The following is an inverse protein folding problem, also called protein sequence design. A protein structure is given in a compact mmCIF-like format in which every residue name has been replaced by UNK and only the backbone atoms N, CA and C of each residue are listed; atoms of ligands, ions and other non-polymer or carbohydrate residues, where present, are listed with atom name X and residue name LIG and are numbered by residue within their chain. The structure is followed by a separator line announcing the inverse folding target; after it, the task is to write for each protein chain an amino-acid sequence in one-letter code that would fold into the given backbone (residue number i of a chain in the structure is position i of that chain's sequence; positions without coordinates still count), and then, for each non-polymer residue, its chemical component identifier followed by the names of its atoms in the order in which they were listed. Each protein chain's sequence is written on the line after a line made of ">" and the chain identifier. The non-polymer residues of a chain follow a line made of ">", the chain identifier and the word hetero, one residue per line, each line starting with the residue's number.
data_IF_533139136865
#
_entry.id   IF_533139136865
#
_cell.length_a   1.000
_cell.length_b   1.000
_cell.length_c   1.000
_cell.angle_alpha   90.00
_cell.angle_beta   90.00
_cell.angle_gamma   90.00
#
_symmetry.space_group_name_H-M   'P 1'
#
loop_
_entity.id
_entity.type
_entity.pdbx_description
1 polymer ?
#
# COMPACT_ATOMS: atom_id res chain seq x y z
N UNK A 1 -13.17 -34.62 -24.90
CA UNK A 1 -13.04 -33.98 -23.63
C UNK A 1 -12.90 -32.92 -23.46
N UNK A 2 -13.03 -32.63 -22.11
CA UNK A 2 -13.06 -31.33 -21.92
C UNK A 2 -11.72 -30.85 -21.50
N UNK A 3 -11.23 -29.82 -22.05
CA UNK A 3 -9.89 -29.20 -21.70
C UNK A 3 -10.00 -28.79 -20.31
N UNK A 4 -9.28 -29.49 -19.12
CA UNK A 4 -8.99 -29.46 -17.54
C UNK A 4 -8.45 -28.22 -17.07
N UNK A 5 -7.89 -27.85 -17.77
CA UNK A 5 -6.93 -26.64 -17.51
C UNK A 5 -7.41 -25.59 -18.39
N UNK A 6 -8.49 -25.44 -18.61
CA UNK A 6 -9.56 -24.43 -19.05
C UNK A 6 -10.80 -24.43 -18.43
N UNK A 7 -10.72 -22.57 -17.44
CA UNK A 7 -11.64 -22.26 -16.73
C UNK A 7 -12.68 -21.85 -17.56
N UNK A 8 -11.95 -21.25 -18.92
CA UNK A 8 -13.70 -20.94 -19.37
C UNK A 8 -14.55 -22.20 -20.01
N UNK A 9 -13.96 -23.13 -20.49
CA UNK A 9 -14.26 -24.35 -20.92
C UNK A 9 -15.33 -24.73 -19.61
N UNK A 10 -14.77 -25.27 -18.45
CA UNK A 10 -14.98 -25.47 -17.00
C UNK A 10 -16.58 -24.30 -16.35
N UNK A 11 -16.14 -22.97 -16.87
CA UNK A 11 -17.48 -22.57 -16.76
C UNK A 11 -18.75 -22.72 -17.46
N UNK A 12 -18.35 -22.96 -18.80
CA UNK A 12 -19.54 -23.15 -19.96
C UNK A 12 -19.83 -24.29 -19.74
N UNK A 13 -19.31 -25.50 -19.43
CA UNK A 13 -19.72 -27.04 -18.97
C UNK A 13 -20.33 -27.17 -17.58
N UNK A 14 -20.71 -25.91 -17.22
CA UNK A 14 -21.66 -25.44 -15.98
C UNK A 14 -22.99 -26.05 -16.06
N UNK A 15 -23.88 -26.49 -15.36
CA UNK A 15 -25.11 -26.61 -15.45
C UNK A 15 -25.74 -25.55 -15.72
N UNK A 16 -25.49 -24.40 -15.16
CA UNK A 16 -26.49 -23.06 -15.55
C UNK A 16 -26.05 -22.84 -16.85
N UNK A 17 -25.06 -22.44 -17.36
CA UNK A 17 -24.53 -22.27 -18.98
C UNK A 17 -25.17 -23.09 -19.59
N UNK A 18 -25.14 -24.50 -19.39
CA UNK A 18 -25.58 -25.23 -20.20
C UNK A 18 -27.47 -24.90 -20.51
N UNK A 19 -27.80 -25.07 -19.66
CA UNK A 19 -29.86 -24.62 -19.69
C UNK A 19 -29.68 -23.47 -20.25
N UNK A 20 -29.20 -22.58 -20.05
CA UNK A 20 -29.50 -20.53 -20.31
C UNK A 20 -28.96 -20.81 -21.66
N UNK A 21 -28.06 -21.27 -21.96
CA UNK A 21 -27.75 -21.44 -23.45
C UNK A 21 -28.55 -22.26 -24.12
N UNK A 22 -29.48 -23.18 -23.69
CA UNK A 22 -30.67 -24.33 -24.25
C UNK A 22 -31.42 -23.01 -24.54
N UNK A 23 -31.76 -22.26 -23.53
CA UNK A 23 -32.97 -21.29 -23.41
C UNK A 23 -33.17 -20.60 -24.36
N UNK A 24 -31.76 -19.65 -24.77
CA UNK A 24 -31.23 -18.77 -25.93
C UNK A 24 -31.78 -19.43 -26.97
N UNK A 25 -30.98 -20.52 -27.40
CA UNK A 25 -30.68 -21.22 -28.82
C UNK A 25 -32.71 -21.53 -28.91
N UNK A 26 -33.21 -22.04 -28.34
CA UNK A 26 -34.36 -22.24 -28.33
C UNK A 26 -35.20 -21.22 -28.42
N UNK A 27 -35.38 -19.82 -28.37
CA UNK A 27 -35.81 -18.82 -28.66
C UNK A 27 -35.48 -18.65 -30.05
N UNK A 28 -34.72 -18.61 -30.97
CA UNK A 28 -34.06 -18.34 -31.96
C UNK A 28 -35.01 -19.81 -33.19
N UNK A 29 -34.62 -21.07 -32.75
CA UNK A 29 -35.01 -21.83 -33.46
C UNK A 29 -36.40 -22.44 -33.18
N UNK A 30 -37.20 -21.90 -32.46
CA UNK A 30 -39.18 -22.06 -32.51
C UNK A 30 -38.77 -23.93 -31.61
N UNK A 31 -40.06 -24.32 -31.68
CA UNK A 31 -40.23 -25.48 -31.32
C UNK A 31 -41.35 -25.87 -29.59
N UNK A 32 -41.94 -24.57 -29.43
CA UNK A 32 -42.89 -24.95 -28.43
C UNK A 32 -42.10 -25.18 -27.09
N UNK A 33 -43.21 -24.78 -25.82
CA UNK A 33 -42.51 -25.21 -24.40
C UNK A 33 -42.15 -26.90 -23.96
N UNK A 34 -42.97 -27.35 -24.53
CA UNK A 34 -42.84 -29.03 -23.98
C UNK A 34 -41.85 -29.41 -24.92
N UNK A 35 -40.85 -29.27 -25.61
CA UNK A 35 -39.94 -29.31 -26.42
C UNK A 35 -38.79 -28.76 -25.36
N UNK A 36 -38.63 -27.90 -25.07
CA UNK A 36 -37.77 -26.67 -24.50
C UNK A 36 -37.69 -27.88 -23.03
N UNK A 37 -38.69 -27.96 -22.37
CA UNK A 37 -38.62 -28.64 -21.30
C UNK A 37 -37.77 -30.21 -21.27
N UNK A 38 -38.35 -30.78 -22.05
CA UNK A 38 -37.46 -31.89 -22.13
C UNK A 38 -35.88 -32.23 -22.64
N UNK A 39 -35.77 -31.14 -23.55
CA UNK A 39 -34.48 -30.79 -23.65
C UNK A 39 -34.32 -30.58 -22.32
N UNK A 40 -34.17 -29.56 -21.75
CA UNK A 40 -33.10 -28.62 -20.10
C UNK A 40 -33.02 -30.38 -19.00
N UNK A 41 -34.74 -31.28 -19.02
CA UNK A 41 -34.48 -31.99 -18.33
C UNK A 41 -33.34 -33.10 -19.20
N UNK A 42 -33.47 -33.63 -20.34
CA UNK A 42 -32.33 -34.36 -20.87
C UNK A 42 -30.80 -33.96 -20.34
N UNK A 43 -30.25 -32.37 -20.50
CA UNK A 43 -29.33 -31.72 -20.19
C UNK A 43 -28.63 -31.93 -18.79
N UNK A 44 -30.02 -32.23 -17.90
CA UNK A 44 -29.95 -32.24 -16.42
C UNK A 44 -29.27 -33.59 -16.38
N UNK A 45 -29.95 -34.26 -16.60
CA UNK A 45 -30.12 -36.02 -16.29
C UNK A 45 -28.59 -35.85 -16.92
N UNK A 46 -27.75 -35.64 -18.16
CA UNK A 46 -26.61 -36.15 -18.73
C UNK A 46 -25.66 -35.20 -17.67
N UNK A 47 -25.53 -33.83 -17.52
CA UNK A 47 -24.74 -33.46 -16.46
C UNK A 47 -24.75 -34.27 -15.40
N UNK A 48 -25.74 -34.70 -14.31
CA UNK A 48 -25.69 -35.00 -13.01
C UNK A 48 -25.17 -36.52 -13.37
N UNK A 49 -25.29 -37.09 -14.39
CA UNK A 49 -24.51 -38.64 -14.79
C UNK A 49 -22.76 -38.65 -15.08
N UNK A 50 -22.62 -37.37 -15.97
CA UNK A 50 -21.10 -37.08 -16.14
C UNK A 50 -20.66 -36.47 -15.02
N UNK A 51 -21.00 -35.74 -14.28
CA UNK A 51 -20.73 -35.48 -12.59
C UNK A 51 -20.27 -36.91 -11.62
N UNK A 52 -21.31 -37.29 -11.71
CA UNK A 52 -21.06 -38.73 -10.73
C UNK A 52 -19.89 -40.03 -11.70
N UNK A 53 -19.48 -40.18 -12.39
CA UNK A 53 -18.63 -40.51 -13.74
C UNK A 53 -17.44 -40.32 -13.46
N UNK A 54 -17.27 -38.69 -13.52
CA UNK A 54 -16.08 -37.72 -13.06
C UNK A 54 -15.59 -38.48 -11.40
N UNK A 55 -17.00 -38.00 -10.36
CA UNK A 55 -16.30 -38.46 -8.64
C UNK A 55 -15.80 -39.83 -8.70
N UNK A 56 -16.37 -40.67 -9.50
CA UNK A 56 -15.86 -41.66 -9.60
C UNK A 56 -14.68 -42.40 -9.83
N UNK A 57 -14.52 -41.77 -11.02
CA UNK A 57 -12.98 -41.47 -11.99
C UNK A 57 -11.84 -40.96 -10.79
N UNK A 58 -11.94 -39.81 -10.37
CA UNK A 58 -11.04 -39.00 -9.36
C UNK A 58 -10.56 -39.76 -7.80
N UNK A 59 -11.78 -40.60 -7.43
CA UNK A 59 -11.69 -41.68 -6.64
C UNK A 59 -10.68 -42.47 -6.98
N UNK A 60 -10.82 -43.23 -7.70
CA UNK A 60 -9.49 -44.46 -8.50
C UNK A 60 -8.20 -43.90 -8.65
N UNK A 61 -8.36 -42.82 -9.99
CA UNK A 61 -7.12 -41.65 -10.54
C UNK A 61 -7.20 -40.43 -9.39
N UNK A 62 -6.81 -40.28 -8.45
CA UNK A 62 -6.67 -38.74 -7.75
C UNK A 62 -5.46 -37.68 -8.79
N UNK A 63 -4.97 -38.44 -9.57
CA UNK A 63 -4.21 -37.20 -10.33
C UNK A 63 -4.61 -36.62 -11.67
N UNK A 64 -6.48 -37.31 -11.82
CA UNK A 64 -7.20 -37.00 -12.55
C UNK A 64 -7.83 -35.72 -12.25
N UNK A 65 -8.11 -35.45 -11.25
CA UNK A 65 -8.36 -34.05 -10.08
C UNK A 65 -8.09 -33.07 -11.01
N UNK A 66 -9.09 -31.96 -12.00
CA UNK A 66 -9.28 -31.22 -11.62
C UNK A 66 -8.38 -29.87 -11.04
N UNK A 67 -7.71 -28.97 -12.06
CA UNK A 67 -7.29 -28.04 -10.69
C UNK A 67 -8.08 -27.16 -10.27
N UNK A 68 -8.08 -26.07 -9.15
CA UNK A 68 -8.67 -25.46 -8.93
C UNK A 68 -9.18 -24.36 -10.27
N UNK A 69 -10.36 -23.59 -10.53
CA UNK A 69 -10.46 -22.43 -11.47
C UNK A 69 -9.65 -21.84 -11.26
N UNK A 70 -8.99 -21.21 -10.00
CA UNK A 70 -8.29 -20.48 -9.87
C UNK A 70 -6.51 -19.84 -10.35
N UNK A 71 -6.18 -21.42 -10.71
CA UNK A 71 -4.78 -21.75 -11.28
C UNK A 71 -5.14 -21.96 -13.08
N UNK A 72 -6.39 -21.71 -13.67
CA UNK A 72 -5.74 -21.88 -14.82
C UNK A 72 -5.77 -20.50 -15.47
N UNK A 73 -5.18 -20.59 -16.42
CA UNK A 73 -4.44 -18.95 -16.96
C UNK A 73 -5.51 -18.04 -17.67
N UNK A 74 -6.98 -18.89 -18.20
CA UNK A 74 -8.01 -18.00 -18.80
C UNK A 74 -9.54 -17.78 -17.44
N UNK A 75 -8.83 -17.74 -16.22
CA UNK A 75 -9.62 -17.52 -14.73
C UNK A 75 -10.57 -16.56 -15.17
N UNK A 76 -9.60 -15.19 -15.46
CA UNK A 76 -10.14 -13.83 -15.69
C UNK A 76 -11.59 -13.49 -16.45
N UNK A 77 -11.52 -14.32 -17.72
CA UNK A 77 -12.21 -14.48 -18.74
C UNK A 77 -13.61 -15.21 -18.27
N UNK A 78 -12.89 -16.48 -17.57
CA UNK A 78 -14.09 -17.15 -17.06
C UNK A 78 -15.05 -16.72 -16.06
N UNK A 79 -14.42 -15.98 -15.49
CA UNK A 79 -15.12 -14.90 -14.67
C UNK A 79 -16.46 -14.08 -15.17
N UNK A 80 -15.93 -13.49 -16.64
CA UNK A 80 -16.95 -13.02 -17.48
C UNK A 80 -17.65 -13.45 -17.71
N UNK A 81 -17.41 -15.13 -17.70
CA UNK A 81 -18.90 -15.62 -18.53
C UNK A 81 -19.88 -16.03 -17.61
N UNK A 82 -19.50 -15.38 -16.05
CA UNK A 82 -20.15 -15.52 -15.42
C UNK A 82 -21.60 -14.88 -15.26
N UNK A 83 -20.96 -13.60 -15.64
CA UNK A 83 -22.11 -12.64 -15.82
C UNK A 83 -22.41 -12.62 -17.72
N UNK A 84 -22.25 -13.73 -18.53
CA UNK A 84 -22.86 -13.59 -19.58
C UNK A 84 -24.41 -14.33 -19.87
N UNK A 85 -25.73 -14.19 -20.58
CA UNK A 85 -27.09 -13.76 -20.20
C UNK A 85 -27.26 -15.52 -20.29
N UNK A 86 -26.22 -15.98 -21.00
CA UNK A 86 -26.86 -17.44 -20.49
C UNK A 86 -26.65 -18.32 -19.25
N UNK A 87 -25.77 -17.62 -18.95
CA UNK A 87 -25.05 -17.64 -17.27
C UNK A 87 -26.53 -17.57 -16.30
N UNK A 88 -26.73 -16.03 -16.34
CA UNK A 88 -27.88 -15.64 -15.35
C UNK A 88 -29.12 -15.96 -15.84
N UNK A 89 -29.28 -16.36 -16.98
CA UNK A 89 -30.65 -17.29 -16.87
C UNK A 89 -30.55 -18.99 -16.46
N UNK A 90 -29.65 -19.59 -17.09
CA UNK A 90 -29.10 -20.84 -16.19
C UNK A 90 -29.49 -20.67 -14.57
N UNK A 91 -28.65 -19.75 -14.00
CA UNK A 91 -29.13 -19.64 -12.42
C UNK A 91 -30.28 -19.59 -11.98
N UNK A 92 -31.20 -18.24 -12.92
CA UNK A 92 -32.49 -18.65 -12.47
C UNK A 92 -33.02 -19.70 -12.69
N UNK A 93 -33.07 -20.58 -13.94
CA UNK A 93 -33.73 -21.68 -14.02
C UNK A 93 -33.45 -22.56 -12.93
N UNK A 94 -31.94 -23.10 -12.31
CA UNK A 94 -31.87 -23.99 -11.38
C UNK A 94 -32.70 -23.33 -10.21
N UNK A 95 -32.99 -22.28 -9.79
CA UNK A 95 -33.50 -21.63 -8.24
C UNK A 95 -34.71 -21.99 -9.01
N UNK A 96 -35.66 -21.49 -9.69
CA UNK A 96 -37.07 -21.93 -10.11
C UNK A 96 -37.47 -23.54 -9.87
N UNK A 97 -36.27 -24.30 -10.22
CA UNK A 97 -36.79 -25.58 -10.18
C UNK A 97 -36.56 -26.25 -8.62
N UNK A 98 -35.45 -25.95 -8.20
CA UNK A 98 -35.32 -25.73 -6.58
C UNK A 98 -36.46 -25.33 -5.53
N UNK A 99 -36.93 -24.66 -6.08
CA UNK A 99 -38.51 -23.81 -5.16
C UNK A 99 -39.41 -23.73 -6.03
N UNK A 100 -39.50 -25.30 -7.01
CA UNK A 100 -40.59 -25.83 -8.01
C UNK A 100 -41.98 -25.76 -6.66
N UNK A 101 -41.86 -26.11 -5.82
CA UNK A 101 -42.96 -26.73 -4.58
C UNK A 101 -43.23 -25.49 -3.79
N UNK A 102 -42.95 -24.26 -3.77
CA UNK A 102 -42.92 -22.83 -3.44
C UNK A 102 -43.56 -22.12 -4.42
N UNK A 103 -43.97 -22.38 -5.67
CA UNK A 103 -44.38 -21.71 -7.01
C UNK A 103 -43.59 -20.89 -8.01
N UNK A 104 -42.21 -21.50 -7.77
CA UNK A 104 -41.08 -20.90 -8.58
C UNK A 104 -41.44 -20.96 -9.82
N UNK A 105 -41.94 -22.12 -10.25
CA UNK A 105 -42.16 -21.65 -11.66
C UNK A 105 -43.37 -20.77 -12.50
N UNK A 106 -43.96 -20.11 -11.07
CA UNK A 106 -45.21 -19.09 -11.97
C UNK A 106 -44.38 -17.73 -11.59
N UNK A 107 -43.35 -18.10 -10.99
CA UNK A 107 -42.28 -16.87 -11.15
C UNK A 107 -41.25 -16.26 -11.84
N UNK A 108 -41.22 -17.47 -12.85
CA UNK A 108 -40.24 -17.74 -14.13
C UNK A 108 -40.19 -16.96 -14.92
N UNK A 109 -40.98 -16.23 -15.69
CA UNK A 109 -41.05 -15.93 -16.68
C UNK A 109 -40.47 -13.62 -16.19
N UNK A 110 -40.91 -14.33 -15.22
CA UNK A 110 -40.67 -12.41 -13.99
C UNK A 110 -39.48 -12.40 -14.23
N UNK A 111 -38.63 -13.39 -12.91
CA UNK A 111 -37.44 -13.68 -12.82
C UNK A 111 -36.07 -13.61 -14.18
N UNK A 112 -36.64 -14.38 -15.31
CA UNK A 112 -36.34 -14.17 -16.47
C UNK A 112 -36.19 -12.59 -17.37
N UNK A 113 -37.02 -11.68 -16.79
CA UNK A 113 -37.19 -10.32 -17.05
C UNK A 113 -36.33 -9.91 -16.32
N UNK A 114 -36.45 -10.19 -15.21
CA UNK A 114 -34.83 -9.56 -14.36
C UNK A 114 -33.43 -9.71 -14.60
N UNK A 115 -33.60 -10.93 -14.93
CA UNK A 115 -32.10 -11.36 -15.56
C UNK A 115 -31.60 -10.50 -16.53
N UNK A 116 -32.32 -10.50 -17.84
CA UNK A 116 -32.39 -9.39 -19.08
C UNK A 116 -31.90 -8.07 -18.37
N UNK A 117 -32.71 -7.30 -17.51
CA UNK A 117 -32.36 -6.10 -16.97
C UNK A 117 -30.87 -6.03 -16.45
N UNK A 118 -30.50 -6.94 -15.56
CA UNK A 118 -29.42 -7.44 -14.43
C UNK A 118 -28.18 -7.20 -15.87
N UNK A 119 -28.25 -8.35 -16.97
CA UNK A 119 -27.43 -8.68 -17.82
C UNK A 119 -27.04 -7.34 -18.54
N UNK A 120 -28.01 -5.80 -18.93
CA UNK A 120 -28.10 -4.87 -19.30
C UNK A 120 -26.81 -4.20 -18.47
N UNK A 121 -27.08 -4.35 -17.24
CA UNK A 121 -26.17 -3.96 -16.62
C UNK A 121 -24.56 -4.15 -16.67
N UNK A 122 -24.53 -5.37 -16.52
CA UNK A 122 -23.07 -6.14 -16.45
C UNK A 122 -22.76 -5.70 -17.90
N UNK A 123 -23.27 -6.14 -18.66
CA UNK A 123 -22.82 -6.05 -20.24
C UNK A 123 -22.21 -4.59 -20.59
N UNK A 124 -23.04 -3.05 -19.96
CA UNK A 124 -22.89 -1.75 -20.34
C UNK A 124 -21.18 -1.52 -19.52
N UNK A 125 -21.30 -2.05 -18.03
CA UNK A 125 -20.00 -1.47 -17.11
C UNK A 125 -18.84 -2.59 -17.87
N UNK A 126 -18.68 -3.73 -18.23
CA UNK A 126 -17.80 -4.59 -18.82
C UNK A 126 -17.83 -4.16 -20.25
N UNK A 127 -18.34 -3.05 -20.99
CA UNK A 127 -18.14 -2.53 -22.03
C UNK A 127 -17.00 -1.28 -22.03
N UNK A 128 -17.86 -0.59 -20.65
CA UNK A 128 -17.37 0.90 -20.64
C UNK A 128 -15.73 0.07 -20.12
N UNK A 129 -15.85 -0.55 -18.88
CA UNK A 129 -14.39 -0.67 -18.19
C UNK A 129 -13.58 -2.04 -18.67
N UNK A 130 -13.20 -1.93 -19.73
CA UNK A 130 -12.17 -3.54 -20.34
C UNK A 130 -11.42 -3.94 -19.22
N UNK A 131 -10.45 -3.12 -18.82
CA UNK A 131 -9.66 -3.09 -17.73
C UNK A 131 -10.02 -3.98 -16.24
N UNK A 132 -11.21 -3.86 -15.97
CA UNK A 132 -12.08 -4.81 -14.99
C UNK A 132 -11.28 -6.95 -14.90
N UNK A 133 -10.42 -6.10 -13.91
CA UNK A 133 -9.59 -7.70 -13.94
C UNK A 133 -10.23 -8.66 -13.16
N UNK A 134 -9.71 -9.85 -12.55
CA UNK A 134 -10.74 -10.84 -11.85
C UNK A 134 -11.12 -10.34 -10.58
N UNK A 135 -10.71 -9.84 -9.66
CA UNK A 135 -10.83 -9.50 -8.11
C UNK A 135 -11.82 -8.81 -8.26
N UNK A 136 -11.99 -7.46 -9.17
CA UNK A 136 -12.77 -6.83 -9.12
C UNK A 136 -14.37 -7.54 -9.70
N UNK A 137 -14.16 -8.48 -10.97
CA UNK A 137 -15.27 -9.21 -10.99
C UNK A 137 -15.68 -9.77 -10.12
N UNK A 138 -14.84 -10.47 -9.57
CA UNK A 138 -15.12 -11.40 -8.34
C UNK A 138 -15.87 -10.91 -6.87
N UNK A 139 -15.47 -9.46 -6.71
CA UNK A 139 -16.11 -8.57 -5.72
C UNK A 139 -17.25 -8.12 -6.02
N UNK A 140 -17.74 -7.46 -7.39
CA UNK A 140 -19.07 -7.26 -8.42
C UNK A 140 -20.32 -8.65 -7.96
N UNK A 141 -19.61 -9.87 -8.71
CA UNK A 141 -20.27 -11.25 -8.15
C UNK A 141 -20.92 -11.03 -6.98
N UNK A 142 -19.47 -11.01 -5.99
CA UNK A 142 -19.81 -11.12 -4.34
C UNK A 142 -20.83 -10.33 -3.90
N UNK A 143 -21.07 -9.09 -4.12
CA UNK A 143 -21.76 -7.93 -3.93
C UNK A 143 -23.28 -7.53 -4.76
N UNK A 144 -23.41 -8.55 -5.75
CA UNK A 144 -24.36 -8.61 -6.43
C UNK A 144 -25.56 -7.72 -6.36
N UNK A 145 -25.71 -7.91 -5.67
CA UNK A 145 -27.42 -7.12 -5.62
C UNK A 145 -26.71 -5.73 -4.47
N UNK A 146 -25.90 -5.22 -4.04
CA UNK A 146 -25.71 -4.13 -3.74
C UNK A 146 -24.97 -3.57 -5.10
N UNK A 147 -24.57 -4.03 -5.76
CA UNK A 147 -24.36 -2.84 -7.22
C UNK A 147 -24.98 -2.60 -7.63
N UNK A 148 -26.32 -3.71 -8.03
CA UNK A 148 -27.46 -3.51 -8.63
C UNK A 148 -28.05 -2.16 -8.36
N UNK A 149 -27.99 -2.25 -6.66
CA UNK A 149 -28.96 -1.13 -6.11
C UNK A 149 -28.24 0.24 -6.51
N UNK A 150 -26.93 0.33 -6.42
CA UNK A 150 -26.02 1.71 -6.15
C UNK A 150 -25.78 2.00 -7.75
N UNK A 151 -26.02 0.81 -8.97
CA UNK A 151 -25.51 1.06 -10.43
C UNK A 151 -25.12 2.53 -10.31
N UNK A 152 -26.59 3.12 -11.12
CA UNK A 152 -26.73 4.42 -11.18
C UNK A 152 -25.46 5.58 -10.59
N UNK A 153 -25.75 5.46 -9.56
CA UNK A 153 -24.39 6.30 -8.72
C UNK A 153 -23.17 5.54 -9.08
N UNK A 154 -23.29 4.66 -8.59
CA UNK A 154 -21.43 3.93 -9.35
C UNK A 154 -21.18 4.83 -10.53
N UNK A 155 -21.64 3.88 -11.41
CA UNK A 155 -22.28 4.83 -12.99
C UNK A 155 -21.50 6.44 -13.05
N UNK A 156 -21.97 7.23 -12.42
CA UNK A 156 -21.72 8.57 -12.14
C UNK A 156 -20.86 8.86 -11.73
N UNK A 157 -20.12 8.11 -9.98
CA UNK A 157 -18.26 8.26 -9.85
C UNK A 157 -17.82 8.36 -10.76
N UNK A 158 -17.61 6.90 -11.62
CA UNK A 158 -16.96 6.22 -12.60
C UNK A 158 -16.83 7.31 -13.90
N UNK A 159 -17.92 7.50 -14.09
CA UNK A 159 -17.61 8.74 -15.04
C UNK A 159 -17.51 10.38 -15.08
N UNK A 160 -17.57 11.10 -13.63
CA UNK A 160 -17.16 11.96 -13.02
C UNK A 160 -15.58 11.85 -12.73
N UNK A 161 -14.89 10.57 -12.56
CA UNK A 161 -13.33 10.54 -12.78
C UNK A 161 -12.62 9.59 -13.94
N UNK A 162 -13.32 9.38 -15.24
CA UNK A 162 -13.23 9.20 -16.35
C UNK A 162 -11.91 9.49 -16.85
N UNK A 163 -10.96 10.40 -16.52
CA UNK A 163 -10.45 11.08 -16.89
C UNK A 163 -8.82 11.21 -16.13
N UNK A 164 -9.44 10.92 -14.77
CA UNK A 164 -8.47 10.23 -13.94
C UNK A 164 -8.05 8.58 -12.86
N UNK A 165 -7.53 8.27 -13.86
CA UNK A 165 -7.48 6.81 -14.08
C UNK A 165 -6.72 6.50 -12.53
N UNK A 166 -5.70 7.03 -12.05
CA UNK A 166 -5.15 6.69 -10.28
C UNK A 166 -6.71 6.25 -9.81
N UNK A 167 -7.31 7.48 -9.45
CA UNK A 167 -8.44 6.81 -8.39
C UNK A 167 -9.32 5.49 -8.87
N UNK A 168 -9.91 5.65 -10.49
CA UNK A 168 -10.26 4.40 -11.26
C UNK A 168 -9.86 3.65 -10.28
N UNK A 169 -8.15 3.29 -10.58
CA UNK A 169 -7.75 1.88 -10.44
C UNK A 169 -7.95 1.12 -8.75
N UNK A 170 -7.71 2.50 -8.04
CA UNK A 170 -7.81 2.45 -6.49
C UNK A 170 -9.26 2.08 -6.52
N UNK A 171 -9.99 2.46 -7.03
CA UNK A 171 -11.94 1.91 -6.92
C UNK A 171 -11.78 0.25 -6.97
N UNK A 172 -11.24 -0.04 -8.33
CA UNK A 172 -11.18 -1.33 -8.83
C UNK A 172 -9.98 -2.77 -8.25
N UNK A 173 -9.39 -1.64 -7.80
CA UNK A 173 -8.45 -2.73 -6.81
C UNK A 173 -8.86 -3.24 -5.21
N UNK A 174 -10.19 -1.88 -4.67
CA UNK A 174 -10.72 -2.11 -3.29
C UNK A 174 -12.35 -2.16 -3.38
N UNK A 175 -12.85 -2.29 -4.54
CA UNK A 175 -13.98 -2.43 -5.10
C UNK A 175 -14.77 -3.50 -3.99
N UNK A 176 -14.07 -4.24 -3.32
CA UNK A 176 -15.39 -4.70 -1.96
C UNK A 176 -15.52 -3.90 -0.76
N UNK A 177 -14.13 -3.14 -0.58
CA UNK A 177 -14.25 -2.11 0.34
C UNK A 177 -15.39 -0.61 -0.33
N UNK A 178 -15.36 -0.17 -1.60
CA UNK A 178 -15.96 0.94 -2.01
C UNK A 178 -17.01 0.27 -1.75
N UNK A 179 -17.73 -0.84 -2.57
CA UNK A 179 -18.99 -0.99 -2.31
C UNK A 179 -19.65 -1.16 -1.12
N UNK A 180 -19.06 -1.86 0.13
CA UNK A 180 -19.45 -1.71 1.49
C UNK A 180 -20.03 -0.48 1.75
N UNK A 181 -18.87 0.52 1.54
CA UNK A 181 -18.86 2.06 2.13
C UNK A 181 -19.18 2.92 1.25
N UNK A 182 -19.95 2.74 -0.10
CA UNK A 182 -20.05 3.41 -1.05
C UNK A 182 -20.62 4.58 -0.62
N UNK A 183 -21.51 5.15 0.14
CA UNK A 183 -22.14 6.24 0.76
C UNK A 183 -21.04 7.72 0.47
N UNK A 184 -19.62 7.23 2.14
CA UNK A 184 -19.08 7.76 2.74
C UNK A 184 -18.36 7.78 1.51
N UNK A 185 -17.63 7.15 0.60
CA UNK A 185 -16.44 7.22 -0.35
C UNK A 185 -17.53 8.08 -1.68
N UNK A 186 -18.83 8.03 -2.11
CA UNK A 186 -18.86 8.68 -2.79
C UNK A 186 -19.42 10.53 -2.31
N UNK A 187 -20.11 10.41 -1.46
CA UNK A 187 -19.62 11.85 -0.66
C UNK A 187 -18.17 12.07 -0.62
N UNK A 188 -17.11 12.19 -0.54
CA UNK A 188 -15.60 12.30 -0.94
C UNK A 188 -15.42 12.51 -2.27
N UNK A 189 -15.76 11.53 -2.73
CA UNK A 189 -15.11 11.41 -4.49
C UNK A 189 -15.70 12.89 -5.01
N UNK A 190 -17.17 13.30 -4.77
CA UNK A 190 -17.75 13.91 -5.53
C UNK A 190 -17.31 15.97 -4.77
N UNK A 191 -16.36 15.44 -3.63
CA UNK A 191 -15.89 17.10 -3.12
C UNK A 191 -15.31 17.91 -4.03
N UNK A 192 -15.68 19.16 -3.25
CA UNK A 192 -14.16 20.20 -3.61
C UNK A 192 -13.11 20.07 -3.37
N UNK A 193 -12.55 19.21 -1.97
CA UNK A 193 -11.71 19.29 -1.15
C UNK A 193 -11.06 17.78 -1.66
N UNK A 194 -11.33 16.73 -2.61
CA UNK A 194 -10.72 15.97 -3.08
C UNK A 194 -10.24 16.58 -4.47
N UNK A 195 -10.90 17.05 -5.06
CA UNK A 195 -10.62 17.85 -6.20
C UNK A 195 -9.90 18.17 -6.36
N UNK A 196 -9.48 19.73 -5.38
CA UNK A 196 -8.60 20.66 -5.21
C UNK A 196 -7.08 19.94 -4.66
N UNK A 197 -7.34 18.82 -3.69
CA UNK A 197 -6.39 18.28 -2.93
C UNK A 197 -5.74 16.95 -4.26
N UNK A 198 -5.94 16.58 -4.93
CA UNK A 198 -6.02 15.10 -5.79
C UNK A 198 -5.87 15.79 -7.34
N UNK A 199 -7.14 15.96 -7.95
CA UNK A 199 -7.62 16.16 -9.26
C UNK A 199 -6.99 17.38 -9.97
N UNK A 200 -6.78 18.18 -9.27
CA UNK A 200 -5.65 19.75 -9.97
C UNK A 200 -4.69 18.85 -10.65
N UNK A 201 -3.90 18.17 -9.66
CA UNK A 201 -2.69 18.14 -9.30
C UNK A 201 -2.47 17.20 -10.29
N UNK A 202 -3.48 16.64 -10.76
CA UNK A 202 -3.19 14.72 -11.12
C UNK A 202 -2.80 13.58 -10.39
N UNK A 203 -3.06 14.27 -8.87
CA UNK A 203 -1.89 13.21 -8.39
C UNK A 203 -2.00 11.88 -8.30
N UNK A 204 -0.71 10.80 -8.40
CA UNK A 204 -0.63 9.47 -8.18
C UNK A 204 -1.16 8.74 -7.82
N UNK A 205 -1.39 9.29 -6.30
CA UNK A 205 -1.65 8.30 -5.41
C UNK A 205 -3.03 8.74 -5.07
N UNK A 206 -4.27 8.83 -5.08
CA UNK A 206 -5.27 9.75 -4.92
C UNK A 206 -5.96 8.79 -3.33
N UNK A 207 -6.32 9.17 -2.38
CA UNK A 207 -7.10 8.34 -1.27
C UNK A 207 -8.41 8.62 -1.33
N UNK A 208 -9.08 7.03 -1.45
CA UNK A 208 -10.30 6.74 -1.30
C UNK A 208 -11.27 7.42 -0.34
N UNK A 209 -10.71 7.47 0.70
CA UNK A 209 -11.25 7.99 1.98
C UNK A 209 -10.90 9.43 2.11
N UNK A 210 -11.75 9.99 2.93
CA UNK A 210 -11.63 11.56 3.37
C UNK A 210 -10.63 11.65 4.52
N UNK A 211 -9.42 12.34 4.31
CA UNK A 211 -8.16 12.27 5.35
C UNK A 211 -8.77 13.30 5.97
N UNK A 212 -9.66 14.27 6.32
CA UNK A 212 -9.67 14.82 7.68
C UNK A 212 -10.90 14.21 8.49
N UNK A 213 -11.72 13.35 7.71
CA UNK A 213 -12.98 12.41 8.55
C UNK A 213 -11.73 10.99 9.55
N UNK A 214 -10.94 10.51 8.08
CA UNK A 214 -9.96 9.62 9.00
C UNK A 214 -9.26 10.15 10.24
N UNK A 215 -9.40 11.24 10.68
CA UNK A 215 -8.56 11.64 12.30
C UNK A 215 -9.39 11.51 13.00
N UNK A 216 -10.93 12.00 13.07
CA UNK A 216 -11.72 11.75 13.64
C UNK A 216 -11.78 10.34 14.27
N UNK A 217 -12.02 10.25 15.95
CA UNK A 217 -12.34 9.25 16.72
C UNK A 217 -13.37 9.07 16.35
N UNK A 218 -14.47 10.09 16.37
CA UNK A 218 -15.91 9.90 16.55
C UNK A 218 -16.12 9.21 15.47
N UNK A 219 -15.98 9.22 14.10
CA UNK A 219 -16.27 8.99 13.07
C UNK A 219 -16.43 7.36 12.71
N UNK A 220 -17.11 6.62 12.08
CA UNK A 220 -17.19 5.58 11.96
C UNK A 220 -16.31 4.84 11.73
N UNK A 221 -15.53 5.27 10.43
CA UNK A 221 -14.87 5.09 9.56
C UNK A 221 -13.14 5.63 9.62
N UNK A 222 -12.11 5.31 10.45
CA UNK A 222 -11.17 5.90 10.95
C UNK A 222 -9.90 5.19 10.67
N UNK A 223 -8.94 6.17 11.25
CA UNK A 223 -7.21 5.35 11.11
C UNK A 223 -7.38 4.37 12.35
N UNK A 224 -7.91 4.41 13.43
CA UNK A 224 -7.91 2.81 14.15
C UNK A 224 -8.57 1.76 13.94
N UNK A 225 -9.46 1.98 12.89
CA UNK A 225 -10.24 0.98 12.33
C UNK A 225 -9.79 0.36 11.27
N UNK A 226 -9.26 0.58 10.73
CA UNK A 226 -8.44 0.37 9.20
C UNK A 226 -7.04 0.12 9.80
N UNK A 227 -6.87 -1.29 9.07
CA UNK A 227 -5.26 -2.12 8.79
C UNK A 227 -4.43 -1.28 8.10
N UNK A 228 -3.60 -0.98 8.53
CA UNK A 228 -2.57 -0.11 7.75
C UNK A 228 -2.00 -1.16 6.28
N UNK A 229 -2.15 -2.33 5.99
CA UNK A 229 -2.39 -3.30 4.60
C UNK A 229 -3.22 -2.69 3.82
N UNK A 230 -4.38 -2.66 4.43
CA UNK A 230 -5.68 -2.03 3.60
C UNK A 230 -5.44 -0.31 3.05
N UNK A 231 -5.03 0.43 4.54
CA UNK A 231 -4.53 1.87 4.08
C UNK A 231 -3.99 1.86 3.27
N UNK A 232 -2.64 1.48 2.97
CA UNK A 232 -1.78 1.27 1.65
C UNK A 232 -2.57 1.02 0.89
N UNK A 233 -3.34 -0.12 0.36
CA UNK A 233 -4.09 -0.68 -1.09
C UNK A 233 -4.89 1.09 -1.17
N UNK A 234 -5.78 1.20 -0.29
CA UNK A 234 -7.02 2.35 -0.46
C UNK A 234 -5.94 4.00 -0.51
N UNK A 235 -4.92 3.66 -1.03
CA UNK A 235 -3.80 5.09 -0.85
C UNK A 235 -3.96 6.32 0.29
N UNK A 236 -4.33 5.61 1.19
CA UNK A 236 -4.44 6.42 2.56
C UNK A 236 -3.45 6.87 2.96
N UNK A 237 -3.25 8.18 3.40
CA UNK A 237 -1.77 9.42 3.45
C UNK A 237 -1.74 9.18 5.15
N UNK A 238 -1.03 9.05 5.51
CA UNK A 238 -0.83 9.20 6.81
C UNK A 238 -0.99 9.46 7.87
N UNK A 239 -1.07 9.02 8.92
CA UNK A 239 -2.18 9.30 10.48
C UNK A 239 -1.16 11.02 10.73
N UNK A 240 -1.66 11.86 10.67
CA UNK A 240 -0.78 13.47 10.94
C UNK A 240 0.00 13.46 12.19
N UNK A 241 -0.43 12.82 13.06
CA UNK A 241 0.41 12.89 14.39
C UNK A 241 1.76 12.80 14.57
N UNK A 242 2.71 13.48 13.85
CA UNK A 242 4.16 13.84 13.81
C UNK A 242 3.98 15.50 13.40
N UNK A 243 5.37 16.07 13.75
CA UNK A 243 5.06 17.46 14.08
C UNK A 243 6.25 17.91 12.60
N UNK A 244 7.16 17.41 12.38
CA UNK A 244 7.94 17.93 11.16
C UNK A 244 8.82 16.11 10.62
N UNK A 245 9.41 16.10 9.11
CA UNK A 245 10.16 15.69 9.00
C UNK A 245 11.63 15.76 9.44
N UNK A 246 12.66 15.01 9.63
CA UNK A 246 14.13 15.15 9.64
C UNK A 246 14.82 14.03 8.68
N UNK A 247 16.06 14.77 7.90
CA UNK A 247 16.35 14.17 6.75
C UNK A 247 17.77 14.30 7.02
N UNK A 248 18.17 13.34 6.75
CA UNK A 248 20.01 13.15 6.88
C UNK A 248 20.73 12.36 6.50
N UNK A 249 21.93 12.34 5.83
CA UNK A 249 22.71 11.50 5.14
C UNK A 249 23.18 10.47 6.63
N UNK A 250 23.97 9.28 5.97
CA UNK A 250 24.49 8.59 6.74
C UNK A 250 25.62 9.06 7.35
N UNK A 251 26.27 9.00 8.62
CA UNK A 251 27.37 9.60 8.78
C UNK A 251 27.45 11.57 8.97
N UNK A 252 26.18 12.15 8.69
CA UNK A 252 26.27 13.54 9.17
C UNK A 252 25.90 13.85 10.69
N UNK A 253 26.09 12.63 11.60
CA UNK A 253 26.31 13.11 12.80
C UNK A 253 24.60 13.10 13.76
N UNK A 254 23.58 12.52 12.96
CA UNK A 254 22.34 12.41 13.11
C UNK A 254 21.79 11.70 14.98
N UNK A 255 22.73 10.42 15.22
CA UNK A 255 23.30 10.02 16.67
C UNK A 255 22.96 11.16 17.67
N UNK A 256 23.94 12.30 17.42
CA UNK A 256 23.76 12.91 18.50
C UNK A 256 22.67 14.13 18.61
N UNK A 257 22.08 14.74 17.36
CA UNK A 257 21.26 15.52 17.28
C UNK A 257 19.93 14.71 17.85
N UNK A 258 19.61 13.53 17.48
CA UNK A 258 18.50 12.53 17.64
C UNK A 258 18.84 12.01 19.48
N UNK A 259 19.55 12.13 20.02
CA UNK A 259 19.69 12.54 21.49
C UNK A 259 19.16 13.39 21.91
N UNK A 260 18.98 14.85 21.42
CA UNK A 260 18.53 15.88 21.95
C UNK A 260 17.23 15.67 22.16
N UNK A 261 16.14 15.76 20.76
CA UNK A 261 15.29 15.22 20.39
C UNK A 261 14.63 14.39 21.44
N UNK A 262 15.23 13.38 21.84
CA UNK A 262 15.11 12.11 22.81
C UNK A 262 14.60 12.69 24.04
N UNK A 263 15.69 13.42 24.45
CA UNK A 263 16.06 13.79 26.08
C UNK A 263 15.60 14.87 26.67
N UNK A 264 16.01 15.99 25.59
CA UNK A 264 15.42 17.34 25.56
C UNK A 264 14.11 17.79 25.70
N UNK A 265 13.90 17.28 23.97
CA UNK A 265 12.84 18.07 24.11
C UNK A 265 11.53 16.81 23.66
N UNK A 266 11.88 15.67 24.11
CA UNK A 266 10.96 14.15 24.42
C UNK A 266 9.89 14.04 23.39
N UNK A 267 10.94 14.04 22.13
CA UNK A 267 10.07 14.01 20.69
C UNK A 267 10.39 12.59 20.51
N UNK A 268 9.58 11.62 19.73
CA UNK A 268 10.03 10.28 19.39
C UNK A 268 10.23 10.78 18.13
N UNK A 269 11.22 9.21 17.65
CA UNK A 269 11.89 9.92 16.18
C UNK A 269 11.50 8.29 15.43
N UNK A 270 11.01 8.52 14.52
CA UNK A 270 9.40 7.32 13.27
C UNK A 270 10.95 7.21 12.33
N UNK A 271 11.58 6.50 12.81
CA UNK A 271 12.72 5.52 12.24
C UNK A 271 13.59 5.74 11.43
N UNK A 272 15.08 5.22 12.00
CA UNK A 272 16.18 6.08 12.08
C UNK A 272 16.81 4.72 11.01
N UNK A 273 16.16 3.67 10.86
CA UNK A 273 17.11 2.38 10.54
C UNK A 273 16.08 1.56 9.70
N UNK A 274 14.88 2.48 8.94
CA UNK A 274 13.43 1.62 8.65
C UNK A 274 14.24 0.60 7.42
N UNK A 275 14.28 -0.91 7.81
CA UNK A 275 14.52 -1.85 6.53
C UNK A 275 13.09 -2.03 6.29
N UNK A 276 13.19 -2.56 5.11
CA UNK A 276 11.97 -3.19 4.56
C UNK A 276 11.41 -1.98 2.64
N UNK A 277 10.88 -2.54 1.89
CA UNK A 277 9.54 -2.03 1.04
C UNK A 277 8.95 -1.21 1.50
N UNK A 278 8.44 -0.03 0.39
CA UNK A 278 8.08 1.37 1.09
C UNK A 278 6.09 0.59 1.54
N UNK A 279 5.90 -0.07 1.39
CA UNK A 279 5.00 -0.97 1.81
C UNK A 279 4.83 -0.98 3.41
N UNK A 280 5.75 -2.01 3.89
CA UNK A 280 6.37 -2.31 5.13
C UNK A 280 6.66 -1.03 5.85
N UNK A 281 7.22 -0.25 4.85
CA UNK A 281 7.65 1.10 5.58
C UNK A 281 6.58 2.28 6.52
N UNK A 282 5.75 2.31 5.24
CA UNK A 282 4.13 2.35 5.19
C UNK A 282 3.54 2.33 6.49
N UNK A 283 3.64 0.87 6.96
CA UNK A 283 2.96 0.06 7.86
C UNK A 283 3.65 0.18 9.36
N UNK A 284 4.54 0.39 9.30
CA UNK A 284 5.27 0.67 10.67
C UNK A 284 4.92 2.16 11.01
N UNK A 285 5.51 3.09 10.33
CA UNK A 285 5.03 4.78 9.87
C UNK A 285 3.40 4.38 11.01
N UNK A 286 2.77 3.99 9.81
CA UNK A 286 0.92 4.22 10.34
C UNK A 286 0.65 3.41 11.53
N UNK A 287 1.19 2.51 12.21
CA UNK A 287 0.81 1.76 13.34
C UNK A 287 1.51 2.91 14.38
N UNK A 288 2.97 3.06 14.20
CA UNK A 288 3.96 4.30 15.23
C UNK A 288 2.73 5.27 15.91
N UNK A 289 1.99 5.67 14.75
CA UNK A 289 1.31 7.13 14.67
C UNK A 289 0.33 6.93 15.47
N UNK A 290 -0.39 6.42 15.22
CA UNK A 290 -1.51 5.40 16.10
C UNK A 290 -1.32 5.51 17.22
N UNK A 291 -0.24 4.28 17.69
CA UNK A 291 0.33 3.95 19.15
C UNK A 291 0.77 5.37 20.08
N UNK A 292 1.33 6.32 19.19
CA UNK A 292 2.27 7.01 20.02
C UNK A 292 1.26 8.66 19.82
N UNK A 293 -0.18 8.61 19.22
CA UNK A 293 -0.78 9.77 18.87
C UNK A 293 -0.94 10.45 20.07
N UNK A 294 -0.79 10.50 21.17
CA UNK A 294 0.22 11.38 22.18
C UNK A 294 0.76 11.84 22.44
N UNK A 295 1.86 11.43 21.88
CA UNK A 295 3.38 11.82 22.13
C UNK A 295 3.44 13.09 20.60
N UNK A 296 4.51 13.32 21.31
CA UNK A 296 5.32 14.48 20.05
C UNK A 296 6.55 13.50 19.39
N UNK A 297 5.90 13.27 17.98
CA UNK A 297 6.22 12.25 16.87
C UNK A 297 7.60 13.10 15.81
N UNK A 298 8.23 12.80 14.92
CA UNK A 298 9.08 13.36 13.58
C UNK A 298 9.12 12.68 13.29
N UNK A 299 8.90 12.38 11.46
CA UNK A 299 9.53 11.25 10.54
C UNK A 299 10.68 11.60 10.31
N UNK A 300 11.74 10.23 10.34
CA UNK A 300 12.88 10.24 9.65
C UNK A 300 13.17 9.82 8.28
N UNK A 301 13.80 10.33 7.46
CA UNK A 301 14.40 9.92 5.97
C UNK A 301 15.93 10.00 5.61
N UNK A 302 16.43 8.53 5.62
CA UNK A 302 17.82 8.74 6.05
C UNK A 302 18.43 7.88 4.26
N UNK A 303 17.61 7.45 3.34
CA UNK A 303 17.82 6.96 2.28
C UNK A 303 16.81 6.80 1.53
N UNK A 304 16.61 7.20 -0.01
CA UNK A 304 15.93 7.55 -1.10
C UNK A 304 15.83 5.81 -2.67
N UNK A 305 16.92 4.73 -2.04
CA UNK A 305 17.24 4.75 -3.47
C UNK A 305 15.96 3.61 -3.70
N UNK A 306 15.14 3.65 -4.72
CA UNK A 306 13.85 2.73 -4.46
C UNK A 306 14.71 1.12 -4.54
N UNK A 307 15.49 0.55 -4.82
CA UNK A 307 16.22 -0.91 -4.66
C UNK A 307 15.79 -0.93 -2.79
N UNK A 308 16.24 -0.04 -2.22
CA UNK A 308 15.63 -0.15 -0.65
C UNK A 308 13.96 0.03 -0.22
N UNK A 309 13.31 0.18 -1.42
CA UNK A 309 11.99 0.54 -0.75
C UNK A 309 10.83 -0.93 -1.93
N UNK A 310 12.03 -1.89 -2.46
CA UNK A 310 11.62 -2.92 -3.29
C UNK A 310 11.78 -2.30 -4.69
N UNK A 311 10.88 -1.05 -4.99
CA UNK A 311 10.80 -0.36 -6.13
C UNK A 311 10.85 1.31 -6.50
N UNK A 312 10.61 1.74 -7.08
CA UNK A 312 10.65 3.33 -7.55
C UNK A 312 9.08 3.60 -6.68
N UNK A 313 7.77 2.95 -8.13
CA UNK A 313 6.71 3.30 -7.68
C UNK A 313 6.35 2.81 -5.71
N UNK A 314 6.61 1.95 -4.60
CA UNK A 314 6.37 1.52 -3.83
C UNK A 314 7.03 2.87 -2.92
N UNK A 315 8.32 3.38 -3.14
CA UNK A 315 8.97 4.90 -2.54
C UNK A 315 8.04 6.22 -2.91
N UNK A 316 7.91 6.39 -3.91
CA UNK A 316 7.06 7.16 -4.09
C UNK A 316 5.71 7.07 -3.74
N UNK A 317 4.88 5.88 -3.59
CA UNK A 317 3.94 5.68 -3.44
C UNK A 317 3.76 6.70 -1.46
N UNK A 318 5.10 5.97 -1.39
CA UNK A 318 5.20 6.48 0.64
C UNK A 318 5.03 7.76 0.70
N UNK A 319 5.64 8.58 -0.22
CA UNK A 319 6.26 9.93 0.01
C UNK A 319 5.25 10.75 0.00
N UNK A 320 4.10 10.03 -1.08
CA UNK A 320 2.94 10.61 -1.19
C UNK A 320 1.85 10.70 -0.31
N UNK A 321 2.39 9.91 0.84
CA UNK A 321 1.48 9.26 1.73
C UNK A 321 1.73 10.46 3.29
N UNK A 322 3.09 11.42 3.19
CA UNK A 322 3.01 12.72 3.84
C UNK A 322 2.21 13.54 3.67
N UNK A 323 1.07 13.53 4.93
CA UNK A 323 -0.40 14.39 4.63
C UNK A 323 0.31 16.17 5.20
N UNK A 324 1.18 16.53 5.85
CA UNK A 324 1.54 17.55 6.15
C UNK A 324 2.71 18.18 5.11
N UNK A 325 2.63 19.22 4.92
CA UNK A 325 3.49 20.18 4.54
C UNK A 325 4.22 20.55 5.77
N UNK A 326 5.31 19.85 6.46
CA UNK A 326 5.54 19.70 7.49
C UNK A 326 7.09 20.76 7.33
N UNK A 327 7.75 21.79 8.04
CA UNK A 327 8.72 21.88 7.96
C UNK A 327 9.51 20.75 7.80
N UNK A 328 10.71 20.96 7.04
CA UNK A 328 11.80 19.85 6.81
C UNK A 328 13.13 20.32 7.30
N UNK A 329 13.54 19.58 8.29
CA UNK A 329 15.01 19.88 8.98
C UNK A 329 16.14 18.56 7.30
N UNK A 330 16.97 19.40 7.09
CA UNK A 330 17.71 18.96 6.57
C UNK A 330 19.17 19.01 7.56
N UNK A 331 19.62 18.11 8.14
CA UNK A 331 20.86 18.28 8.26
C UNK A 331 22.20 17.80 7.54
N UNK A 332 22.82 18.55 7.08
CA UNK A 332 23.85 18.61 6.23
C UNK A 332 25.25 18.10 6.79
N UNK A 333 26.62 17.85 5.77
CA UNK A 333 27.54 17.79 6.07
C UNK A 333 28.40 17.87 4.93
N UNK A 334 29.25 18.76 4.90
CA UNK A 334 30.56 18.39 3.83
C UNK A 334 30.61 17.05 2.85
N UNK A 335 30.45 17.07 1.80
CA UNK A 335 29.95 15.80 1.41
C UNK A 335 31.88 15.46 1.23
N UNK A 336 32.60 16.01 1.24
CA UNK A 336 34.37 15.26 0.86
C UNK A 336 34.13 15.08 2.85
N UNK A 337 33.94 15.65 3.80
CA UNK A 337 33.58 14.88 5.09
C UNK A 337 33.40 13.46 5.03
N UNK A 338 32.21 13.65 4.29
CA UNK A 338 31.06 12.36 4.21
C UNK A 338 31.64 11.09 4.04
N UNK A 339 32.06 11.42 2.61
CA UNK A 339 33.32 10.66 1.67
C UNK A 339 34.44 10.13 2.81
N UNK A 340 35.40 11.32 3.58
CA UNK A 340 36.18 10.95 4.38
C UNK A 340 35.40 9.76 5.11
N UNK A 341 34.43 10.11 5.90
CA UNK A 341 34.07 9.16 6.99
C UNK A 341 33.67 7.84 6.03
N UNK A 342 32.85 7.67 5.16
CA UNK A 342 32.67 6.75 4.60
C UNK A 342 33.99 5.77 4.06
N UNK A 343 34.52 6.27 3.92
CA UNK A 343 36.07 5.62 3.25
C UNK A 343 36.83 5.26 4.77
N UNK A 344 37.18 5.88 5.65
CA UNK A 344 37.27 5.41 6.66
C UNK A 344 36.68 4.37 7.68
N UNK A 345 35.55 4.19 7.16
CA UNK A 345 34.78 3.63 8.10
C UNK A 345 34.06 2.25 7.85
N UNK A 346 34.70 0.99 8.45
CA UNK A 346 34.69 -0.08 9.00
C UNK A 346 33.33 -0.59 9.67
N UNK A 347 32.57 -1.10 8.71
CA UNK A 347 31.41 -1.60 8.83
C UNK A 347 31.12 -2.79 9.99
N UNK A 348 30.75 -2.69 11.11
CA UNK A 348 30.94 -3.94 12.36
C UNK A 348 31.86 -3.83 13.35
N UNK A 349 32.48 -4.88 14.43
CA UNK A 349 32.32 -4.92 15.68
C UNK A 349 33.15 -4.27 16.13
N UNK A 350 32.82 -3.71 17.51
CA UNK A 350 33.46 -2.18 18.47
C UNK A 350 35.04 -2.61 18.73
N UNK A 351 35.49 -1.87 18.21
CA UNK A 351 37.28 -2.30 18.70
C UNK A 351 37.58 -1.61 20.13
N UNK A 352 36.56 -1.37 20.70
CA UNK A 352 37.21 -0.06 22.23
C UNK A 352 37.17 -1.87 23.22
N UNK A 353 37.97 -1.94 23.98
CA UNK A 353 38.17 -2.60 25.12
C UNK A 353 37.65 -2.36 26.23
N UNK A 354 37.59 -1.25 26.37
CA UNK A 354 36.65 -0.11 27.23
C UNK A 354 36.07 0.62 26.98
N UNK A 355 34.88 1.04 27.07
CA UNK A 355 33.68 2.58 27.30
C UNK A 355 34.70 3.75 27.56
N UNK A 356 35.29 3.70 28.72
CA UNK A 356 35.71 4.82 29.69
C UNK A 356 37.12 5.05 29.79
N UNK A 357 37.94 5.82 29.09
CA UNK A 357 39.25 6.24 29.40
C UNK A 357 39.62 7.65 29.48
N UNK A 358 41.01 8.21 29.70
CA UNK A 358 41.38 9.12 29.54
C UNK A 358 42.54 9.33 28.79
N UNK A 359 43.79 10.52 28.96
CA UNK A 359 44.86 10.43 28.28
C UNK A 359 45.96 9.46 29.01
N UNK A 360 45.58 9.30 30.41
CA UNK A 360 46.76 8.48 31.22
C UNK A 360 46.62 6.76 30.60
N UNK A 361 45.56 6.66 29.77
CA UNK A 361 45.31 5.17 29.36
C UNK A 361 46.34 4.66 28.06
N UNK A 362 46.76 3.66 28.11
CA UNK A 362 47.80 3.19 26.75
C UNK A 362 46.96 2.51 25.90
N UNK A 363 47.39 2.83 24.50
CA UNK A 363 46.38 2.71 23.30
C UNK A 363 46.20 1.38 23.40
N UNK A 364 46.72 0.71 23.89
CA UNK A 364 46.63 -1.00 23.36
C UNK A 364 45.67 -1.76 24.37
N UNK A 365 45.43 -0.54 25.69
CA UNK A 365 44.65 -0.93 26.81
C UNK A 365 42.92 -0.65 26.06
N UNK A 366 42.90 0.38 25.63
CA UNK A 366 41.91 0.76 25.31
C UNK A 366 41.50 0.18 23.86
N UNK A 367 42.11 -0.44 22.54
CA UNK A 367 42.16 -0.50 21.22
C UNK A 367 41.86 -2.05 20.97
N UNK A 368 41.13 -2.85 20.40
CA UNK A 368 41.79 -4.14 19.93
C UNK A 368 42.56 -4.03 18.59
N UNK A 369 43.55 -4.72 18.13
CA UNK A 369 43.94 -4.81 17.27
C UNK A 369 43.46 -4.85 15.79
N UNK A 370 43.83 -4.23 14.99
CA UNK A 370 42.63 -3.48 13.70
C UNK A 370 43.52 -4.53 12.32
N UNK A 371 42.25 -5.44 12.16
CA UNK A 371 42.39 -6.00 11.50
C UNK A 371 42.38 -5.54 10.13
N UNK A 372 43.03 -5.63 8.44
CA UNK A 372 42.85 -5.26 7.14
C UNK A 372 41.31 -5.50 6.62
N UNK A 373 40.58 -4.32 6.51
CA UNK A 373 38.96 -4.32 6.49
C UNK A 373 39.20 -3.93 4.82
N UNK A 374 38.89 -4.59 3.82
CA UNK A 374 38.02 -4.59 2.66
C UNK A 374 36.97 -3.98 2.56
N UNK A 375 36.40 -2.57 2.37
CA UNK A 375 35.12 -2.03 1.97
C UNK A 375 35.22 -1.36 0.49
N UNK A 376 34.76 -1.75 -0.26
CA UNK A 376 34.48 -1.26 -1.28
C UNK A 376 33.50 -0.37 -1.13
N UNK A 377 33.79 0.96 -1.16
CA UNK A 377 33.57 1.86 -1.04
C UNK A 377 33.07 2.49 -2.60
N UNK A 378 32.10 2.75 -3.32
CA UNK A 378 31.39 3.01 -4.63
C UNK A 378 32.28 4.04 -5.03
N UNK A 379 33.67 4.27 -5.83
CA UNK A 379 34.28 5.29 -6.77
C UNK A 379 33.89 5.91 -7.25
N UNK A 380 32.16 5.65 -8.26
CA UNK A 380 31.38 6.48 -9.10
C UNK A 380 30.65 7.73 -8.25
N UNK A 381 30.26 8.93 -8.85
CA UNK A 381 29.26 9.79 -8.19
C UNK A 381 28.06 8.72 -8.02
N UNK A 382 27.39 8.56 -8.77
CA UNK A 382 26.56 7.59 -9.11
C UNK A 382 26.09 6.76 -7.79
N UNK A 383 27.10 6.35 -7.46
CA UNK A 383 27.44 5.18 -6.23
C UNK A 383 27.48 5.59 -5.43
N UNK A 384 28.00 6.54 -5.05
CA UNK A 384 28.09 7.50 -3.67
C UNK A 384 26.93 8.10 -3.65
N UNK A 385 25.46 8.83 -4.31
CA UNK A 385 24.47 9.31 -4.35
C UNK A 385 23.70 9.18 -3.50
N UNK A 386 23.45 7.54 -2.74
CA UNK A 386 22.39 7.31 -1.95
C UNK A 386 22.98 7.90 -0.45
N UNK A 387 24.93 7.72 -0.29
CA UNK A 387 25.30 7.60 1.23
C UNK A 387 25.80 9.36 1.04
N UNK A 388 26.57 9.69 0.00
CA UNK A 388 27.34 11.08 0.38
C UNK A 388 26.16 12.11 -0.20
N UNK A 389 26.06 12.10 -0.95
CA UNK A 389 25.27 13.50 -1.96
C UNK A 389 23.14 13.11 -1.69
N UNK A 390 23.01 12.58 -0.89
CA UNK A 390 21.41 12.07 -0.29
C UNK A 390 20.61 13.14 -1.04
N UNK A 391 20.85 14.85 -0.55
CA UNK A 391 20.17 15.73 -0.64
C UNK A 391 19.89 16.31 -2.22
N UNK A 392 20.93 15.69 -3.30
CA UNK A 392 20.79 16.19 -4.20
C UNK A 392 19.54 14.95 -5.06
N UNK A 393 19.61 13.80 -4.32
CA UNK A 393 18.64 12.69 -4.71
C UNK A 393 17.18 13.47 -4.16
N UNK A 394 16.84 13.83 -3.14
CA UNK A 394 16.01 14.20 -2.24
C UNK A 394 15.02 14.94 -2.77
N UNK A 395 16.22 16.52 -3.69
CA UNK A 395 15.52 17.50 -3.75
C UNK A 395 14.84 17.21 -5.43
N UNK A 396 14.63 15.97 -6.42
CA UNK A 396 14.23 15.56 -7.19
C UNK A 396 12.85 15.04 -6.82
N UNK A 397 12.82 14.44 -5.70
CA UNK A 397 11.52 13.55 -4.95
C UNK A 397 10.56 14.60 -4.53
N UNK A 398 10.79 16.07 -3.97
CA UNK A 398 10.07 16.44 -2.89
C UNK A 398 9.91 18.47 -3.66
N UNK A 399 9.37 18.35 -4.80
CA UNK A 399 8.65 19.82 -5.15
C UNK A 399 7.56 19.85 -3.85
N UNK A 400 6.96 19.30 -3.34
CA UNK A 400 6.26 19.78 -2.47
C UNK A 400 5.92 20.28 -1.17
N UNK A 401 7.92 20.32 -1.09
CA UNK A 401 7.96 20.97 0.52
C UNK A 401 8.75 22.70 0.52
N UNK A 402 7.45 23.56 0.61
CA UNK A 402 8.08 24.65 0.60
C UNK A 402 8.79 25.18 1.77
N UNK A 403 8.72 24.38 3.30
CA UNK A 403 9.52 25.17 4.21
C UNK A 403 10.56 24.32 4.75
N UNK A 404 11.78 24.29 4.52
CA UNK A 404 12.93 23.70 4.17
C UNK A 404 14.07 24.27 5.10
N UNK A 405 14.60 23.69 6.53
CA UNK A 405 15.64 24.02 7.14
C UNK A 405 16.73 23.27 6.98
N UNK A 406 18.36 24.13 6.84
CA UNK A 406 19.63 23.48 6.58
C UNK A 406 20.12 23.69 8.29
N UNK A 407 20.89 22.43 8.30
CA UNK A 407 21.32 22.18 9.82
C UNK A 407 22.70 21.65 9.13
N UNK A 408 23.76 22.66 9.18
CA UNK A 408 25.37 21.70 9.17
C UNK A 408 25.34 21.06 10.28
N UNK A 409 25.70 20.34 10.67
CA UNK A 409 26.65 19.16 11.83
C UNK A 409 27.83 19.91 12.30
N UNK A 410 28.17 21.04 11.81
CA UNK A 410 29.43 21.69 12.38
C UNK A 410 28.82 22.77 13.40
N UNK A 411 28.16 22.66 13.31
CA UNK A 411 27.21 23.96 14.32
C UNK A 411 26.85 23.01 15.27
N UNK A 412 26.56 21.39 15.21
CA UNK A 412 26.92 21.32 16.67
C UNK A 412 27.85 20.30 17.34
N UNK A 413 29.02 21.43 18.23
CA UNK A 413 29.97 21.28 18.16
C UNK A 413 29.94 22.34 20.11
N UNK A 414 30.94 21.88 21.12
CA UNK A 414 30.86 22.52 22.35
C UNK A 414 29.78 23.22 22.56
N UNK A 415 30.05 24.50 22.98
CA UNK A 415 29.09 25.62 23.45
C UNK A 415 28.20 25.74 22.31
N UNK A 416 28.41 26.11 20.76
CA UNK A 416 27.41 26.37 19.71
C UNK A 416 26.55 25.47 19.55
N UNK A 417 26.63 24.51 20.03
CA UNK A 417 25.35 23.86 20.05
C UNK A 417 24.13 24.07 21.11
N UNK A 418 24.42 25.17 21.95
CA UNK A 418 23.36 25.67 22.63
C UNK A 418 22.54 26.63 22.05
N UNK A 419 23.73 27.41 21.06
CA UNK A 419 22.90 28.76 20.39
C UNK A 419 22.14 27.70 19.31
N UNK A 420 22.60 26.57 18.66
CA UNK A 420 22.23 25.67 17.54
C UNK A 420 20.46 25.62 17.91
N UNK A 421 20.67 24.51 19.31
CA UNK A 421 19.53 23.96 19.62
C UNK A 421 18.42 25.24 20.18
N UNK A 422 19.09 26.31 20.98
CA UNK A 422 17.92 27.64 21.14
C UNK A 422 17.52 28.08 19.31
N UNK A 423 17.94 27.98 18.32
CA UNK A 423 17.70 28.12 16.93
C UNK A 423 16.49 27.33 16.75
N UNK A 424 16.75 25.92 16.46
CA UNK A 424 15.94 25.50 16.53
C UNK A 424 14.23 25.24 17.12
N UNK A 425 14.60 25.34 18.50
CA UNK A 425 13.77 25.88 19.60
C UNK A 425 12.84 26.54 19.00
N UNK A 426 12.92 27.76 18.28
CA UNK A 426 12.02 28.77 17.95
C UNK A 426 11.61 28.41 16.79
N UNK A 427 12.64 27.64 16.15
CA UNK A 427 11.85 27.51 14.40
C UNK A 427 10.74 26.33 14.51
N UNK A 428 11.12 24.91 15.28
CA UNK A 428 10.33 24.19 15.71
C UNK A 428 9.49 24.15 16.80
N UNK A 429 9.22 25.37 17.80
CA UNK A 429 8.41 25.40 19.00
C UNK A 429 8.81 24.67 19.63
N UNK A 430 10.31 24.52 20.16
CA UNK A 430 10.92 23.23 20.93
C UNK A 430 11.25 23.96 22.65
N UNK A 431 11.30 23.35 23.29
CA UNK A 431 11.66 24.30 24.24
C UNK A 431 12.91 24.61 24.68
N UNK A 432 13.32 25.49 25.04
CA UNK A 432 15.05 26.26 25.31
C UNK A 432 15.34 25.80 26.11
N UNK A 433 16.90 25.32 25.75
CA UNK A 433 17.71 24.97 26.69
C UNK A 433 18.13 25.51 28.18
N UNK A 434 18.13 24.53 28.94
CA UNK A 434 18.15 25.49 30.63
C UNK A 434 19.60 25.55 30.52
N UNK A 435 20.11 26.00 31.93
CA UNK A 435 21.71 25.85 31.95
C UNK A 435 22.22 24.47 32.62
N UNK A 436 21.01 23.67 33.34
CA UNK A 436 21.37 22.20 33.76
C UNK A 436 21.84 21.54 32.21
N UNK A 437 21.11 21.90 31.22
CA UNK A 437 21.43 20.88 30.22
C UNK A 437 22.44 20.95 29.57
N UNK A 438 23.35 22.13 29.96
CA UNK A 438 24.50 22.53 29.42
C UNK A 438 26.01 21.53 29.55
N UNK A 439 25.73 20.65 30.31
CA UNK A 439 26.80 19.64 30.24
C UNK A 439 26.84 18.76 29.35
N UNK A 440 25.63 18.50 29.52
CA UNK A 440 24.77 16.93 28.66
C UNK A 440 24.93 17.65 27.32
N UNK A 441 24.84 19.13 26.56
CA UNK A 441 24.81 19.58 25.03
C UNK A 441 26.19 19.82 24.58
N UNK A 442 27.28 20.09 25.59
CA UNK A 442 28.39 20.47 24.81
C UNK A 442 29.29 19.13 25.03
N UNK A 443 28.88 18.41 25.68
CA UNK A 443 29.78 16.95 25.95
C UNK A 443 30.23 16.36 24.17
N UNK A 444 31.24 16.10 24.27
CA UNK A 444 31.67 15.07 22.27
C UNK A 444 31.20 13.94 22.98
N UNK A 445 30.39 13.34 21.94
CA UNK A 445 29.54 12.46 21.78
C UNK A 445 30.32 11.28 20.89
N UNK A 446 31.16 10.34 21.13
CA UNK A 446 31.29 9.47 19.90
C UNK A 446 30.79 8.42 20.09
N UNK A 447 29.75 7.85 19.64
CA UNK A 447 29.12 6.32 19.52
C UNK A 447 29.51 5.92 17.51
N UNK A 448 31.18 4.90 17.74
CA UNK A 448 31.59 4.74 16.32
C UNK A 448 32.35 3.89 16.78
N UNK A 449 33.30 3.24 15.92
CA UNK A 449 34.42 2.48 16.29
C UNK A 449 35.87 3.16 16.33
N UNK A 450 35.98 3.39 17.68
CA UNK A 450 36.94 4.31 18.79
C UNK A 450 38.75 4.86 17.72
N UNK A 451 38.99 3.91 16.47
CA UNK A 451 39.63 4.38 15.89
C UNK A 451 39.50 5.60 14.48
N UNK A 452 38.58 5.56 14.62
CA UNK A 452 37.90 6.96 14.11
C UNK A 452 38.13 8.53 14.14
N UNK A 453 38.59 7.89 15.74
CA UNK A 453 39.62 9.18 16.76
C UNK A 453 40.88 9.13 16.54
N UNK A 454 41.74 8.90 15.64
CA UNK A 454 42.97 8.58 15.91
C UNK A 454 43.85 8.92 14.56
N UNK A 455 44.88 9.61 14.88
CA UNK A 455 45.61 9.78 16.32
C UNK A 455 44.66 10.67 17.34
N UNK A 456 44.52 10.55 18.12
CA UNK A 456 43.78 11.68 19.47
C UNK A 456 44.51 12.57 19.51
N UNK A 457 44.93 13.72 18.79
CA UNK A 457 44.87 14.62 19.20
C UNK A 457 43.68 15.49 20.02
N UNK A 458 43.93 15.49 21.21
CA UNK A 458 42.50 16.16 22.30
C UNK A 458 43.27 17.90 22.53
#
# INVERSE_FOLDING_TARGET
>A
MLNPNSAIERVKNHLAYKLGQTVIEHRHNGGGYIALFKKLYKIKKQHKKEQKIYQQIIQVFPQLKYPSLETCSDYNEALRCKFHLSYMIGEVLIKAYQNWYKGGGFKLKNNIKKANKEFQIFREILKEFKELNGETLKAIQDNKQLFLKEFPRIKNILKTHQDYQPILDNIFHNFNYFIKNFDLIEEWLLSDDFKEKYKKENHPYPSLLDPKKLNDENEKINYHNIPAELAWKMNLPLPPNYEFMWFFSHGAGAFTLGQFFYHLFKINILDYFCGGDGDIRYYKFYNKLLELKDKRNIITINDIDPSWYGNQHKRDKLFSSFQKITPILFQIRDPIELIKHAYGRKWGNNLAKTKEFDLSYQFNDIITEVEVYNYNLPNTLEGQRPQSFLWKSLIECFDKFNDCFYLDISKIRGEETIHTLNYLSNKFNLKQIKINDKEFVTKSYFKGNLYFLLPLTL
#
